data_IF_283338253004
#
_entry.id   IF_283338253004
#
_cell.length_a   1.000
_cell.length_b   1.000
_cell.length_c   1.000
_cell.angle_alpha   90.00
_cell.angle_beta   90.00
_cell.angle_gamma   90.00
#
_symmetry.space_group_name_H-M   'P 1'
#
loop_
_entity.id
_entity.type
_entity.pdbx_description
1 polymer ?
#
# COMPACT_ATOMS: atom_id res chain seq x y z
N UNK A 1 69.69 3.77 -13.69
CA UNK A 1 68.70 2.82 -13.36
C UNK A 1 67.93 3.60 -12.70
N UNK A 2 66.94 4.43 -13.39
CA UNK A 2 66.09 5.70 -13.43
C UNK A 2 64.87 5.23 -13.42
N UNK A 3 63.86 4.86 -12.81
CA UNK A 3 62.58 4.17 -13.06
C UNK A 3 61.62 5.60 -13.14
N UNK A 4 61.64 6.03 -14.27
CA UNK A 4 60.11 6.79 -14.77
C UNK A 4 58.69 6.36 -14.40
N UNK A 5 58.45 6.96 -13.77
CA UNK A 5 56.66 6.57 -13.18
C UNK A 5 55.84 6.93 -14.80
N UNK A 6 55.51 6.00 -15.00
CA UNK A 6 54.42 6.16 -16.23
C UNK A 6 53.40 6.84 -15.17
N UNK A 7 52.48 8.24 -15.99
CA UNK A 7 51.22 8.45 -15.60
C UNK A 7 50.40 7.95 -15.99
N UNK A 8 49.74 7.01 -15.77
CA UNK A 8 48.65 6.68 -15.95
C UNK A 8 47.36 7.47 -16.08
N UNK A 9 47.13 8.20 -17.52
CA UNK A 9 46.66 8.98 -17.93
C UNK A 9 45.07 7.53 -18.04
N UNK A 10 44.07 8.13 -16.70
CA UNK A 10 43.10 7.15 -16.73
C UNK A 10 41.79 8.09 -17.90
N UNK A 11 41.15 7.56 -18.86
CA UNK A 11 40.33 8.24 -19.34
C UNK A 11 39.14 8.51 -18.54
N UNK A 12 38.71 9.56 -18.04
CA UNK A 12 37.30 9.93 -17.73
C UNK A 12 36.60 9.12 -18.20
N UNK A 13 36.00 8.05 -18.32
CA UNK A 13 34.99 7.55 -18.45
C UNK A 13 33.44 8.25 -17.95
N UNK A 14 33.32 9.58 -18.17
CA UNK A 14 32.17 10.65 -18.27
C UNK A 14 31.03 9.67 -19.38
N UNK A 15 30.85 8.20 -18.44
CA UNK A 15 29.44 7.48 -19.31
C UNK A 15 28.38 8.61 -19.61
N UNK A 16 27.30 9.14 -20.46
CA UNK A 16 26.58 10.10 -20.67
C UNK A 16 25.77 10.06 -19.57
N UNK A 17 25.97 11.08 -18.66
CA UNK A 17 24.93 11.63 -17.77
C UNK A 17 23.64 11.19 -18.23
N UNK A 18 22.86 10.32 -18.09
CA UNK A 18 21.49 10.11 -18.41
C UNK A 18 21.08 11.20 -17.58
N UNK A 19 19.52 12.37 -18.56
CA UNK A 19 19.78 13.21 -17.70
C UNK A 19 18.50 12.19 -16.41
N UNK A 20 18.34 12.56 -15.19
CA UNK A 20 17.99 13.05 -14.07
C UNK A 20 16.65 13.48 -14.18
N UNK A 21 15.32 13.18 -13.49
CA UNK A 21 14.03 13.91 -13.81
C UNK A 21 13.73 14.48 -15.00
N UNK A 22 13.08 14.02 -16.08
CA UNK A 22 12.25 13.95 -16.65
C UNK A 22 11.24 13.67 -15.25
N UNK A 23 10.04 14.12 -14.89
CA UNK A 23 8.64 13.83 -14.07
C UNK A 23 7.81 12.77 -15.39
N UNK A 24 8.02 11.57 -15.33
CA UNK A 24 7.04 10.92 -15.99
C UNK A 24 5.88 11.06 -15.93
N UNK A 25 5.34 10.93 -17.14
CA UNK A 25 3.94 11.20 -17.01
C UNK A 25 2.94 11.36 -16.28
N UNK A 26 1.89 12.57 -16.05
CA UNK A 26 0.78 12.71 -14.94
C UNK A 26 -0.15 12.44 -15.38
N UNK A 27 -1.08 11.30 -14.38
CA UNK A 27 -2.52 10.65 -15.12
C UNK A 27 -3.59 11.40 -15.64
N UNK A 28 -3.27 13.15 -15.54
CA UNK A 28 -4.46 13.84 -16.56
C UNK A 28 -3.46 14.08 -17.71
N UNK A 29 -2.09 13.77 -18.28
CA UNK A 29 -1.51 13.94 -19.00
C UNK A 29 -1.97 12.27 -20.31
N UNK A 30 -2.34 11.27 -20.06
CA UNK A 30 -2.95 9.91 -20.68
C UNK A 30 -3.48 10.06 -21.77
N UNK A 31 -4.14 9.28 -22.27
CA UNK A 31 -5.35 9.36 -23.25
C UNK A 31 -6.50 9.35 -22.36
N UNK A 32 -7.36 9.76 -22.54
CA UNK A 32 -8.56 10.01 -21.92
C UNK A 32 -9.03 8.59 -21.60
N UNK A 33 -9.55 7.37 -22.33
CA UNK A 33 -9.88 6.34 -22.17
C UNK A 33 -9.14 6.13 -21.20
N UNK A 34 -7.40 5.99 -21.60
CA UNK A 34 -6.55 5.08 -19.96
C UNK A 34 -6.31 5.94 -18.80
N UNK A 35 -6.83 7.00 -18.85
CA UNK A 35 -6.81 7.87 -17.60
C UNK A 35 -8.42 7.43 -16.91
N UNK A 36 -9.33 7.60 -17.57
CA UNK A 36 -10.41 6.91 -17.05
C UNK A 36 -10.32 5.84 -16.34
N UNK A 37 -9.93 4.21 -17.08
CA UNK A 37 -9.52 3.07 -16.93
C UNK A 37 -8.56 2.88 -15.73
N UNK A 38 -7.88 3.65 -15.09
CA UNK A 38 -6.95 3.98 -14.19
C UNK A 38 -7.33 4.07 -13.20
N UNK A 39 -8.06 5.73 -13.01
CA UNK A 39 -8.83 5.57 -12.21
C UNK A 39 -9.88 4.92 -11.97
N UNK A 40 -10.79 4.50 -12.52
CA UNK A 40 -11.40 3.05 -11.83
C UNK A 40 -11.37 1.71 -11.45
N UNK A 41 -10.23 1.52 -11.83
CA UNK A 41 -9.35 0.56 -11.61
C UNK A 41 -8.57 1.08 -10.24
N UNK A 42 -8.36 2.34 -9.71
CA UNK A 42 -8.22 2.72 -8.74
C UNK A 42 -9.12 2.67 -7.11
N UNK A 43 -10.36 3.30 -7.89
CA UNK A 43 -11.85 3.70 -7.00
C UNK A 43 -12.35 1.87 -6.71
N UNK A 44 -12.14 0.61 -7.43
CA UNK A 44 -12.31 -0.55 -7.29
C UNK A 44 -11.26 -1.22 -6.37
N UNK A 45 -10.11 -0.48 -6.42
CA UNK A 45 -9.33 -1.07 -5.47
C UNK A 45 -9.04 -0.94 -4.56
N UNK A 46 -9.69 0.60 -4.17
CA UNK A 46 -9.94 0.93 -3.23
C UNK A 46 -11.26 0.70 -1.94
N UNK A 47 -12.34 0.08 -2.87
CA UNK A 47 -13.39 -0.57 -2.25
C UNK A 47 -13.23 -1.82 -2.03
N UNK A 48 -12.08 -2.51 -2.67
CA UNK A 48 -11.76 -4.13 -2.39
C UNK A 48 -10.55 -4.17 -0.88
N UNK A 49 -9.97 -2.98 -0.78
CA UNK A 49 -8.56 -2.96 -0.23
C UNK A 49 -7.46 -3.14 -0.12
N UNK A 50 -7.57 -2.96 -1.25
CA UNK A 50 -6.14 -3.23 -2.48
C UNK A 50 -6.50 -3.52 -3.76
N UNK A 51 -5.30 -3.45 -3.94
CA UNK A 51 -5.20 -4.19 -5.73
C UNK A 51 -4.64 -5.39 -5.34
N UNK A 52 -4.99 -6.84 -5.94
CA UNK A 52 -4.64 -7.67 -6.19
C UNK A 52 -3.32 -7.98 -6.99
N UNK A 53 -2.91 -8.85 -7.38
CA UNK A 53 -1.77 -9.29 -8.47
C UNK A 53 -2.97 -9.45 -9.84
N UNK A 54 -3.79 -9.76 -9.37
CA UNK A 54 -4.70 -10.48 -10.73
C UNK A 54 -5.18 -9.26 -11.26
N UNK A 55 -5.69 -8.49 -10.18
CA UNK A 55 -6.39 -6.66 -10.68
C UNK A 55 -5.31 -6.16 -11.31
N UNK A 56 -4.27 -6.36 -10.72
CA UNK A 56 -2.94 -5.26 -11.56
C UNK A 56 -2.70 -6.09 -12.90
N UNK A 57 -2.38 -7.59 -13.01
CA UNK A 57 -2.46 -8.02 -14.47
C UNK A 57 -3.27 -7.96 -15.44
N UNK A 58 -4.38 -7.53 -14.62
CA UNK A 58 -5.68 -7.44 -16.01
C UNK A 58 -6.01 -6.21 -16.41
N UNK A 59 -5.53 -5.08 -15.37
CA UNK A 59 -5.35 -3.79 -15.87
C UNK A 59 -4.21 -3.53 -17.24
N UNK A 60 -2.97 -4.44 -16.91
CA UNK A 60 -1.80 -4.39 -17.54
C UNK A 60 -2.16 -5.07 -19.18
N UNK A 61 -3.02 -5.97 -18.81
CA UNK A 61 -3.93 -6.53 -20.28
C UNK A 61 -4.83 -5.62 -20.58
N UNK A 62 -5.00 -4.73 -20.72
CA UNK A 62 -6.56 -3.95 -21.19
C UNK A 62 -6.15 -2.99 -22.25
N UNK A 63 -7.29 -3.01 -23.37
CA UNK A 63 -6.85 -2.73 -24.65
C UNK A 63 -6.14 -1.42 -24.58
N UNK A 64 -6.85 -0.63 -23.77
CA UNK A 64 -6.17 0.88 -23.39
C UNK A 64 -4.95 0.97 -22.90
N UNK A 65 -4.53 0.66 -21.95
CA UNK A 65 -3.04 0.02 -21.31
C UNK A 65 -2.13 -0.35 -22.23
N UNK A 66 -2.63 -1.28 -23.20
CA UNK A 66 -1.43 -2.33 -24.08
C UNK A 66 -0.79 -1.15 -25.38
N UNK A 67 -1.76 -0.18 -25.54
CA UNK A 67 -2.16 0.73 -26.63
C UNK A 67 -1.65 2.32 -26.59
N UNK A 68 -1.12 1.99 -25.10
CA UNK A 68 -0.45 3.41 -24.69
C UNK A 68 0.78 3.24 -23.70
N UNK A 69 1.67 3.49 -24.49
CA UNK A 69 3.39 3.80 -24.37
C UNK A 69 3.26 3.60 -22.54
N UNK A 70 2.56 5.67 -22.87
CA UNK A 70 2.50 6.32 -21.58
C UNK A 70 2.15 6.01 -20.36
N UNK A 71 0.69 5.44 -20.39
CA UNK A 71 0.22 4.33 -19.47
C UNK A 71 0.61 3.21 -18.72
N UNK A 72 1.45 2.72 -19.90
CA UNK A 72 2.49 1.71 -19.45
C UNK A 72 3.24 2.00 -18.53
N UNK A 73 3.97 2.84 -18.86
CA UNK A 73 4.97 3.78 -18.14
C UNK A 73 4.90 4.52 -16.80
N UNK A 74 3.77 5.28 -16.89
CA UNK A 74 2.95 5.11 -15.86
C UNK A 74 2.74 4.16 -14.42
N UNK A 75 2.51 3.06 -14.96
CA UNK A 75 1.80 1.91 -14.43
C UNK A 75 3.44 1.18 -13.87
N UNK A 76 4.15 0.78 -15.00
CA UNK A 76 5.45 0.50 -14.36
C UNK A 76 6.23 0.86 -12.58
N UNK A 77 6.05 2.33 -12.98
CA UNK A 77 6.58 3.18 -11.84
C UNK A 77 5.94 3.05 -10.43
N UNK A 78 4.77 2.28 -10.89
CA UNK A 78 3.97 2.22 -9.31
C UNK A 78 4.49 0.76 -9.01
N UNK A 79 4.34 -0.15 -10.16
CA UNK A 79 4.06 -1.29 -9.60
C UNK A 79 5.49 -2.19 -9.86
N UNK A 80 6.74 -1.93 -10.82
CA UNK A 80 7.47 -2.55 -11.17
C UNK A 80 8.86 -1.60 -10.30
N UNK A 81 8.52 -0.56 -10.29
CA UNK A 81 9.88 0.62 -9.62
C UNK A 81 9.29 0.60 -8.38
N UNK A 82 8.09 0.76 -8.09
CA UNK A 82 7.57 0.71 -6.44
C UNK A 82 7.38 2.40 -6.15
N UNK A 83 7.82 3.32 -7.31
CA UNK A 83 7.47 4.91 -7.28
C UNK A 83 6.01 5.36 -6.57
N UNK A 84 5.57 6.41 -6.21
CA UNK A 84 4.73 6.83 -6.75
C UNK A 84 4.16 7.61 -7.57
N UNK A 85 3.69 7.20 -8.79
CA UNK A 85 3.56 8.20 -9.86
C UNK A 85 2.74 9.40 -9.65
N UNK A 86 2.68 10.78 -10.53
CA UNK A 86 2.47 11.89 -10.17
C UNK A 86 0.96 12.15 -9.98
N UNK A 87 0.13 12.61 -9.24
CA UNK A 87 -1.19 12.49 -8.86
C UNK A 87 -1.44 11.38 -8.01
N UNK A 88 -1.15 10.10 -8.19
CA UNK A 88 -1.52 8.73 -7.68
C UNK A 88 -2.06 8.86 -6.05
N UNK A 89 -1.04 9.14 -5.77
CA UNK A 89 -1.81 9.21 -3.85
C UNK A 89 -2.33 10.20 -3.21
N UNK A 90 -2.62 11.31 -4.20
CA UNK A 90 -3.41 12.70 -4.44
C UNK A 90 -5.15 11.80 -4.51
N UNK A 91 -5.07 10.85 -5.47
CA UNK A 91 -6.64 10.14 -5.96
C UNK A 91 -6.83 8.96 -5.36
N UNK A 92 -5.77 8.47 -4.57
CA UNK A 92 -5.69 7.17 -3.41
C UNK A 92 -6.49 7.97 -2.41
N UNK A 93 -6.11 9.36 -1.48
CA UNK A 93 -6.38 9.72 -0.62
C UNK A 93 -7.38 9.77 -0.44
N UNK A 94 -8.05 10.87 -1.85
CA UNK A 94 -9.24 11.14 -2.18
C UNK A 94 -10.43 10.19 -1.84
N UNK A 95 -10.27 9.40 -2.69
CA UNK A 95 -11.46 7.93 -2.53
C UNK A 95 -11.15 7.38 -1.68
N UNK A 96 -9.98 7.08 -0.49
CA UNK A 96 -10.42 6.49 0.75
C UNK A 96 -11.01 7.27 1.58
N UNK A 97 -10.96 9.09 1.36
CA UNK A 97 -11.55 9.69 2.47
C UNK A 97 -13.09 9.62 1.82
N UNK A 98 -13.67 9.49 0.93
CA UNK A 98 -14.87 9.74 0.08
C UNK A 98 -15.67 8.09 0.27
N UNK A 99 -14.48 6.92 -0.04
CA UNK A 99 -15.27 5.57 0.72
C UNK A 99 -15.59 5.11 2.04
N UNK A 100 -14.89 6.10 2.95
CA UNK A 100 -14.72 5.93 4.28
C UNK A 100 -15.98 6.39 4.78
N UNK A 101 -16.64 7.88 4.02
CA UNK A 101 -18.00 8.38 4.26
C UNK A 101 -19.38 7.81 3.67
N UNK A 102 -18.63 6.43 2.85
CA UNK A 102 -19.88 6.27 1.96
C UNK A 102 -20.88 4.90 2.37
N UNK A 103 -22.09 4.49 1.84
CA UNK A 103 -22.73 3.68 2.54
C UNK A 103 -22.39 2.46 1.94
N UNK A 104 -22.21 1.19 2.33
CA UNK A 104 -22.44 -0.33 1.88
C UNK A 104 -22.89 -0.46 0.66
N UNK A 105 -22.19 -0.98 -0.57
CA UNK A 105 -22.66 -1.43 -1.59
C UNK A 105 -22.14 0.16 -2.60
N UNK A 106 -21.23 0.98 -2.40
CA UNK A 106 -21.13 1.99 -3.25
C UNK A 106 -19.63 1.28 -4.50
N UNK A 107 -20.46 1.92 -5.50
CA UNK A 107 -19.49 1.31 -6.84
C UNK A 107 -18.28 2.36 -7.12
N UNK A 108 -17.53 1.87 -7.87
CA UNK A 108 -16.21 2.47 -8.28
C UNK A 108 -16.76 3.85 -9.05
N UNK A 109 -17.71 3.77 -9.77
CA UNK A 109 -18.31 5.17 -10.26
C UNK A 109 -18.65 6.02 -9.51
N UNK A 110 -19.75 5.57 -8.86
CA UNK A 110 -20.31 6.31 -8.00
C UNK A 110 -19.34 7.17 -6.67
N UNK A 111 -18.24 6.33 -6.10
CA UNK A 111 -17.23 6.73 -5.61
C UNK A 111 -16.21 7.71 -6.19
N UNK A 112 -16.36 7.59 -7.60
CA UNK A 112 -15.47 8.51 -8.60
C UNK A 112 -16.47 10.53 -8.51
N UNK A 113 -17.69 9.71 -8.78
CA UNK A 113 -18.37 10.89 -8.91
C UNK A 113 -18.67 11.88 -7.52
N UNK A 114 -18.20 11.27 -6.21
CA UNK A 114 -18.28 11.86 -5.09
C UNK A 114 -16.77 12.41 -4.79
N UNK A 115 -15.64 12.03 -5.32
CA UNK A 115 -14.24 12.50 -5.61
C UNK A 115 -14.33 13.96 -6.43
N UNK A 116 -14.85 13.57 -7.91
CA UNK A 116 -14.78 14.52 -8.32
C UNK A 116 -16.11 16.02 -7.83
N UNK A 117 -17.47 15.89 -6.90
CA UNK A 117 -17.98 16.85 -6.77
C UNK A 117 -16.77 17.85 -5.80
N UNK A 118 -15.92 16.89 -4.95
CA UNK A 118 -15.17 17.62 -3.87
C UNK A 118 -14.19 18.86 -4.57
N UNK A 119 -14.36 19.73 -3.82
CA UNK A 119 -13.13 20.46 -4.31
C UNK A 119 -12.27 20.39 -4.34
N UNK A 120 -10.97 20.54 -5.44
CA UNK A 120 -9.73 20.46 -5.85
C UNK A 120 -8.87 20.77 -3.84
N UNK A 121 -8.70 20.11 -3.47
CA UNK A 121 -7.86 20.11 -1.85
C UNK A 121 -6.20 20.01 -2.43
N UNK A 122 -5.14 21.01 -2.04
CA UNK A 122 -3.56 20.44 -2.39
C UNK A 122 -3.43 19.58 -1.85
N UNK A 123 -2.50 18.48 -1.99
CA UNK A 123 -1.85 17.55 -1.42
C UNK A 123 -1.57 17.81 0.13
N UNK A 124 -2.52 16.90 0.49
CA UNK A 124 -2.73 16.89 1.85
C UNK A 124 -2.43 15.35 3.05
N UNK A 125 -1.52 14.99 3.56
CA UNK A 125 -1.67 13.74 4.04
C UNK A 125 -2.81 13.54 4.65
N UNK A 126 -3.39 12.31 4.63
CA UNK A 126 -4.50 11.80 4.90
C UNK A 126 -4.51 12.14 6.86
N UNK A 127 -3.04 12.19 7.23
CA UNK A 127 -2.48 12.24 8.67
C UNK A 127 -2.27 14.31 8.96
N UNK A 128 -2.34 14.68 8.36
CA UNK A 128 -1.98 16.06 8.79
C UNK A 128 -3.67 16.86 8.56
N UNK A 129 -4.12 16.59 9.59
CA UNK A 129 -5.54 17.86 10.03
C UNK A 129 -5.25 18.78 11.15
N UNK A 130 -5.59 19.69 10.08
CA UNK A 130 -5.18 21.34 10.51
C UNK A 130 -5.71 21.57 11.76
N UNK A 131 -6.86 20.78 12.39
CA UNK A 131 -7.44 21.00 13.52
C UNK A 131 -6.44 20.62 14.90
N UNK A 132 -5.19 19.64 14.72
CA UNK A 132 -4.63 19.20 15.81
C UNK A 132 -3.24 20.46 16.24
N UNK A 133 -3.61 21.89 15.03
CA UNK A 133 -2.57 22.83 15.68
C UNK A 133 -2.80 23.69 16.50
N UNK A 134 -3.82 23.83 17.52
CA UNK A 134 -4.67 24.78 18.19
C UNK A 134 -5.29 24.28 20.12
N UNK A 135 -4.55 23.01 20.16
CA UNK A 135 -4.89 22.47 21.63
C UNK A 135 -3.00 22.56 22.42
N UNK A 136 -3.47 23.56 22.75
CA UNK A 136 -2.15 23.21 24.45
C UNK A 136 -2.72 22.17 25.00
N UNK A 137 -1.59 21.21 24.90
CA UNK A 137 -1.39 20.25 25.57
C UNK A 137 -1.87 19.27 26.43
N UNK A 138 -2.03 18.37 25.54
CA UNK A 138 -2.63 16.99 25.42
C UNK A 138 -1.53 15.78 24.51
N UNK A 139 -0.38 15.16 25.19
CA UNK A 139 -0.06 14.62 24.24
C UNK A 139 -0.72 13.33 23.72
N UNK A 140 -1.28 13.39 22.49
CA UNK A 140 -2.18 12.20 21.64
C UNK A 140 -1.03 11.22 22.14
N UNK A 141 0.13 10.80 22.45
CA UNK A 141 1.35 10.35 22.17
C UNK A 141 2.22 9.77 23.09
N UNK A 142 1.64 10.44 24.37
CA UNK A 142 2.31 10.16 25.56
C UNK A 142 2.10 8.40 25.91
N UNK A 143 4.14 7.65 25.15
CA UNK A 143 4.54 6.57 25.36
C UNK A 143 3.77 6.40 26.55
N UNK A 144 3.36 5.14 26.79
CA UNK A 144 2.06 3.92 27.93
C UNK A 144 3.12 3.39 28.57
N UNK A 145 4.33 3.08 28.10
CA UNK A 145 5.67 2.39 28.38
C UNK A 145 6.73 3.23 28.21
N UNK A 146 8.57 3.25 28.88
CA UNK A 146 9.44 3.90 28.39
C UNK A 146 10.10 3.40 27.22
N UNK A 147 9.19 1.94 26.38
CA UNK A 147 9.54 1.51 25.10
C UNK A 147 8.55 1.55 23.94
N UNK A 148 8.54 1.66 22.91
CA UNK A 148 7.55 1.44 21.70
C UNK A 148 7.06 0.15 21.89
N UNK A 149 5.60 -0.51 21.31
CA UNK A 149 5.03 -1.30 21.67
C UNK A 149 5.12 -2.58 20.55
N UNK A 150 5.27 -3.33 20.86
CA UNK A 150 5.41 -4.45 20.25
C UNK A 150 4.14 -5.65 20.03
N UNK A 151 4.37 -6.22 18.83
CA UNK A 151 2.88 -6.66 18.34
C UNK A 151 2.78 -8.12 19.64
N UNK A 152 3.70 -8.95 20.75
CA UNK A 152 3.29 -9.42 21.55
C UNK A 152 3.10 -8.73 22.99
N UNK A 153 3.15 -7.18 22.81
CA UNK A 153 2.86 -5.90 24.05
C UNK A 153 0.89 -5.97 23.43
N UNK A 154 0.46 -6.64 22.67
CA UNK A 154 -0.86 -5.99 22.03
C UNK A 154 -1.94 -7.18 22.63
N UNK A 155 -3.14 -6.85 22.68
CA UNK A 155 -4.57 -8.10 22.86
C UNK A 155 -4.46 -8.82 21.81
N UNK A 156 -5.21 -9.88 22.31
CA UNK A 156 -5.05 -11.26 21.65
C UNK A 156 -6.29 -11.04 19.85
N UNK A 157 -7.41 -9.95 20.47
CA UNK A 157 -7.79 -9.44 19.02
C UNK A 157 -7.16 -8.31 18.30
N UNK A 158 -6.41 -7.23 18.70
CA UNK A 158 -5.86 -6.42 18.23
C UNK A 158 -4.52 -6.52 17.80
N UNK A 159 -3.56 -7.32 18.02
CA UNK A 159 -2.54 -8.23 17.37
C UNK A 159 -3.19 -9.22 16.28
N UNK A 160 -4.15 -10.22 16.22
CA UNK A 160 -4.53 -10.82 15.16
C UNK A 160 -5.10 -9.89 14.07
N UNK A 161 -6.30 -8.30 14.55
CA UNK A 161 -6.37 -7.56 13.33
C UNK A 161 -5.34 -6.74 12.75
N UNK A 162 -4.16 -6.37 13.50
CA UNK A 162 -2.84 -5.92 12.88
C UNK A 162 -2.35 -6.35 12.01
N UNK A 163 -1.87 -8.21 12.30
CA UNK A 163 -1.17 -8.82 11.78
C UNK A 163 -1.79 -9.32 10.28
N UNK A 164 -3.35 -9.40 10.45
CA UNK A 164 -4.23 -9.53 8.85
C UNK A 164 -3.66 -8.60 8.19
N UNK A 165 -4.05 -7.46 8.60
CA UNK A 165 -3.60 -6.22 8.13
C UNK A 165 -2.75 -5.93 7.17
N UNK A 166 -1.37 -6.29 8.02
CA UNK A 166 -0.03 -6.61 7.48
C UNK A 166 0.27 -7.08 6.61
N UNK A 167 -0.52 -8.88 6.85
CA UNK A 167 -0.43 -9.62 6.04
C UNK A 167 -1.22 -9.50 4.14
N UNK A 168 -2.30 -9.58 4.40
CA UNK A 168 -3.21 -8.82 3.12
C UNK A 168 -2.33 -7.71 2.43
N UNK A 169 -1.63 -6.27 3.16
CA UNK A 169 -0.71 -5.38 2.63
C UNK A 169 0.11 -6.23 1.73
N UNK A 170 1.34 -6.67 2.25
CA UNK A 170 1.88 -7.85 1.70
C UNK A 170 1.91 -8.61 0.64
N UNK A 171 0.59 -9.23 0.82
CA UNK A 171 0.19 -10.13 -0.49
C UNK A 171 -0.61 -9.30 -1.23
N UNK A 172 -1.00 -8.18 -1.17
CA UNK A 172 -1.54 -7.50 -2.72
C UNK A 172 -0.29 -6.33 -2.73
N UNK A 173 -0.51 -5.63 -3.71
CA UNK A 173 0.59 -4.52 -4.02
C UNK A 173 -0.03 -3.01 -2.71
N UNK A 174 -0.30 -3.67 -1.60
CA UNK A 174 -0.86 -2.31 -0.98
C UNK A 174 -1.89 -2.33 -0.46
N UNK A 175 -2.13 -2.20 0.89
CA UNK A 175 -3.87 -1.70 1.23
C UNK A 175 -4.34 -0.47 0.58
N UNK A 176 -5.53 -0.38 0.54
CA UNK A 176 -6.21 1.06 0.75
C UNK A 176 -6.10 1.72 2.37
N UNK A 177 -5.83 3.19 1.80
CA UNK A 177 -5.79 4.05 3.13
C UNK A 177 -7.49 3.56 4.53
N UNK A 178 -8.16 3.41 3.31
CA UNK A 178 -9.54 3.33 4.48
C UNK A 178 -9.74 2.06 5.22
N UNK A 179 -9.01 1.03 4.93
CA UNK A 179 -8.67 -0.13 5.83
C UNK A 179 -7.85 0.10 6.35
N UNK A 180 -6.79 1.26 7.05
CA UNK A 180 -6.24 1.79 7.77
C UNK A 180 -6.83 2.53 8.82
N UNK A 181 -7.64 2.99 8.45
CA UNK A 181 -8.86 4.01 8.88
C UNK A 181 -9.78 2.97 9.69
N UNK A 182 -10.45 2.18 9.11
CA UNK A 182 -11.45 1.46 9.29
C UNK A 182 -10.42 0.47 10.83
N UNK A 183 -9.64 0.23 10.33
CA UNK A 183 -8.60 -0.67 11.69
C UNK A 183 -8.42 0.47 12.85
N UNK A 184 -8.11 1.57 12.78
CA UNK A 184 -7.87 2.83 13.75
C UNK A 184 -9.12 2.82 14.43
N UNK A 185 -10.62 3.12 13.50
CA UNK A 185 -12.16 3.14 14.14
C UNK A 185 -12.00 2.32 15.13
N UNK A 186 -12.14 0.74 14.75
CA UNK A 186 -11.89 -0.14 15.69
C UNK A 186 -11.68 -0.37 16.96
N UNK A 187 -10.31 0.10 16.64
CA UNK A 187 -9.45 0.39 17.74
C UNK A 187 -9.33 1.12 19.24
N UNK A 188 -9.99 2.36 18.13
CA UNK A 188 -10.49 3.91 19.17
C UNK A 188 -11.87 3.05 19.76
N UNK A 189 -12.70 2.58 19.10
CA UNK A 189 -13.57 2.13 19.75
C UNK A 189 -13.86 1.03 21.19
N UNK A 190 -12.62 0.08 21.13
CA UNK A 190 -12.19 -0.40 21.82
C UNK A 190 -11.26 0.01 23.11
N UNK A 191 -10.73 1.51 23.03
CA UNK A 191 -9.99 1.96 23.64
C UNK A 191 -8.63 1.07 23.66
N UNK A 192 -8.09 0.65 22.43
CA UNK A 192 -6.91 -0.19 22.59
C UNK A 192 -5.65 0.75 22.37
N UNK A 193 -5.46 1.76 23.60
CA UNK A 193 -4.32 3.00 23.41
C UNK A 193 -3.17 2.26 22.89
N UNK A 194 -2.51 0.70 23.31
CA UNK A 194 -1.15 0.26 22.78
C UNK A 194 -1.45 -0.48 21.59
N UNK A 195 -2.28 -1.09 20.78
CA UNK A 195 -2.80 -1.05 19.66
C UNK A 195 -2.55 0.05 18.55
N UNK A 196 -3.04 1.13 19.06
CA UNK A 196 -2.77 2.41 18.55
C UNK A 196 -2.02 2.89 18.25
N UNK A 197 -0.87 3.19 19.04
CA UNK A 197 0.55 3.33 19.45
C UNK A 197 1.89 2.71 18.46
N UNK A 198 0.84 1.13 17.94
CA UNK A 198 1.47 0.64 17.41
C UNK A 198 1.80 0.70 15.73
N UNK A 199 0.36 0.62 15.55
CA UNK A 199 -0.31 1.71 14.59
C UNK A 199 0.81 2.90 14.24
N UNK A 200 0.62 3.45 14.86
CA UNK A 200 1.30 4.80 14.37
C UNK A 200 2.29 4.80 13.72
N UNK A 201 2.93 4.07 14.47
CA UNK A 201 4.71 3.82 14.30
C UNK A 201 4.98 4.07 12.83
N UNK A 202 4.36 3.14 11.85
CA UNK A 202 4.95 2.63 10.44
C UNK A 202 3.82 3.73 9.77
N UNK A 203 2.70 3.85 10.13
CA UNK A 203 2.05 4.63 9.67
C UNK A 203 1.47 6.52 9.97
N UNK A 204 1.99 6.69 10.60
CA UNK A 204 2.38 8.50 11.61
C UNK A 204 3.43 8.81 11.29
N UNK A 205 4.53 7.35 11.89
CA UNK A 205 5.72 8.27 11.98
C UNK A 205 6.80 7.65 10.95
N UNK A 206 6.34 6.66 9.91
CA UNK A 206 7.40 6.12 9.02
C UNK A 206 8.16 4.80 9.43
N UNK A 207 8.17 4.73 11.03
CA UNK A 207 8.89 4.20 11.38
C UNK A 207 8.57 2.50 11.45
N UNK A 208 9.58 1.38 10.52
CA UNK A 208 8.46 0.23 10.51
C UNK A 208 9.15 -1.02 11.70
N UNK A 209 8.42 -1.32 12.36
CA UNK A 209 8.31 -2.41 13.38
C UNK A 209 9.49 -3.42 13.13
N UNK A 210 9.96 -4.05 14.06
CA UNK A 210 11.08 -4.87 13.95
C UNK A 210 10.50 -6.17 13.85
N UNK A 211 9.15 -6.10 14.34
CA UNK A 211 8.67 -7.27 14.63
C UNK A 211 7.64 -7.80 13.21
N UNK A 212 7.59 -7.03 12.46
CA UNK A 212 6.97 -6.78 10.90
C UNK A 212 7.67 -8.01 9.49
N UNK A 213 9.17 -8.19 9.92
CA UNK A 213 9.82 -8.67 9.23
C UNK A 213 9.69 -10.15 9.04
N UNK A 214 9.72 -10.93 9.96
CA UNK A 214 8.81 -12.60 9.53
C UNK A 214 7.40 -12.34 9.23
N UNK A 215 6.49 -11.83 9.43
CA UNK A 215 5.47 -11.67 8.68
C UNK A 215 5.49 -11.45 7.08
N UNK A 216 6.27 -10.27 6.91
CA UNK A 216 6.19 -9.84 5.67
C UNK A 216 7.08 -11.00 4.84
N UNK A 217 7.70 -11.55 4.77
CA UNK A 217 8.90 -12.32 4.49
C UNK A 217 8.07 -13.55 4.41
N UNK A 218 7.21 -14.24 5.41
CA UNK A 218 6.44 -15.24 5.30
C UNK A 218 5.27 -14.71 4.31
N UNK A 219 4.36 -13.72 4.06
CA UNK A 219 3.57 -13.66 3.42
C UNK A 219 4.17 -12.83 1.83
N UNK A 220 5.21 -12.73 1.37
CA UNK A 220 6.01 -12.78 0.25
C UNK A 220 6.48 -13.90 -0.39
N UNK A 221 6.91 -14.78 0.66
CA UNK A 221 7.63 -15.95 0.11
C UNK A 221 5.97 -17.12 -0.41
N UNK A 222 4.79 -16.82 0.30
CA UNK A 222 3.72 -17.20 0.01
C UNK A 222 3.30 -16.71 -1.41
N UNK A 223 2.64 -15.35 -1.41
CA UNK A 223 2.95 -14.83 -2.70
C UNK A 223 3.55 -15.10 -3.90
N UNK A 224 4.78 -15.24 -4.21
CA UNK A 224 5.51 -15.80 -5.15
C UNK A 224 4.88 -17.31 -5.29
N UNK A 225 4.86 -18.31 -4.63
CA UNK A 225 4.28 -19.28 -4.67
C UNK A 225 3.00 -19.30 -5.61
N UNK A 226 2.45 -18.66 -4.99
CA UNK A 226 0.74 -18.62 -5.77
C UNK A 226 0.88 -17.69 -6.98
N UNK A 227 1.20 -16.62 -7.31
CA UNK A 227 2.02 -16.59 -8.58
C UNK A 227 2.55 -17.25 -9.27
N UNK A 228 3.54 -17.35 -8.71
CA UNK A 228 3.89 -18.99 -10.21
C UNK A 228 2.89 -20.04 -10.18
N UNK A 229 1.62 -20.31 -9.90
CA UNK A 229 0.70 -20.86 -10.36
C UNK A 229 -0.23 -20.23 -10.85
N UNK A 230 -0.06 -19.16 -11.01
CA UNK A 230 -1.36 -18.16 -11.41
C UNK A 230 -2.19 -18.18 -10.60
N UNK A 231 -2.01 -18.14 -9.77
CA UNK A 231 -3.42 -18.15 -8.69
C UNK A 231 -3.01 -16.64 -7.90
N UNK A 232 -4.14 -16.10 -7.28
CA UNK A 232 -4.40 -14.62 -6.35
C UNK A 232 -3.80 -15.09 -5.14
N UNK A 233 -3.11 -14.74 -4.25
CA UNK A 233 -2.73 -14.88 -2.95
C UNK A 233 -3.86 -13.99 -1.78
N UNK A 234 -3.81 -12.60 -2.50
CA UNK A 234 -5.18 -11.71 -2.13
C UNK A 234 -6.34 -12.37 -2.01
N UNK A 235 -7.03 -12.87 -2.95
CA UNK A 235 -8.12 -13.58 -3.45
C UNK A 235 -8.17 -15.24 -1.94
N UNK A 236 -6.53 -15.78 -2.64
CA UNK A 236 -7.00 -17.26 -1.50
C UNK A 236 -6.91 -16.30 0.30
N UNK A 237 -6.36 -15.43 0.97
CA UNK A 237 -5.79 -14.96 1.84
C UNK A 237 -7.74 -14.48 2.32
N UNK A 238 -8.31 -13.54 1.71
CA UNK A 238 -9.05 -13.48 2.24
C UNK A 238 -10.44 -14.40 1.98
N UNK A 239 -10.48 -15.05 1.06
CA UNK A 239 -10.92 -16.52 1.59
C UNK A 239 -11.04 -17.23 2.89
N UNK A 240 -10.01 -17.61 3.23
CA UNK A 240 -9.33 -18.39 4.48
C UNK A 240 -9.68 -17.25 5.80
N UNK A 241 -9.59 -16.06 5.70
CA UNK A 241 -10.04 -15.38 6.72
C UNK A 241 -11.39 -15.14 6.49
N UNK A 242 -12.43 -15.77 5.79
CA UNK A 242 -13.90 -15.75 5.88
C UNK A 242 -14.07 -16.81 6.20
N UNK A 243 -13.57 -18.13 5.78
CA UNK A 243 -14.33 -19.49 6.26
C UNK A 243 -12.79 -19.76 7.69
N UNK A 244 -12.29 -19.33 8.36
CA UNK A 244 -11.14 -19.57 9.24
C UNK A 244 -11.51 -18.13 10.09
N UNK A 245 -12.34 -17.54 10.40
CA UNK A 245 -12.15 -16.57 11.31
C UNK A 245 -11.55 -16.70 12.81
N UNK A 246 -11.73 -17.23 13.17
CA UNK A 246 -10.91 -17.53 14.39
C UNK A 246 -9.50 -17.98 14.34
N UNK A 247 -8.65 -18.26 13.67
CA UNK A 247 -7.54 -18.24 13.19
C UNK A 247 -6.89 -17.50 13.44
N UNK A 248 -5.74 -17.52 14.64
CA UNK A 248 -4.11 -16.83 13.90
C UNK A 248 -3.57 -16.72 12.65
N UNK A 249 -3.28 -15.26 12.40
CA UNK A 249 -2.32 -15.21 10.88
C UNK A 249 -1.48 -16.72 10.87
N UNK A 250 -0.45 -16.93 11.72
CA UNK A 250 0.67 -18.07 11.42
C UNK A 250 -0.17 -19.18 10.64
N UNK A 251 -1.32 -19.18 11.75
CA UNK A 251 -2.32 -20.58 10.83
C UNK A 251 -2.95 -20.27 9.63
N UNK A 252 -3.05 -19.10 9.56
CA UNK A 252 -3.82 -19.15 7.97
C UNK A 252 -2.80 -19.28 7.02
N UNK A 253 -1.71 -18.57 7.32
CA UNK A 253 -0.29 -18.51 6.09
C UNK A 253 0.16 -19.83 6.39
N UNK A 254 -0.20 -21.03 6.98
CA UNK A 254 0.34 -22.07 6.86
C UNK A 254 -0.40 -22.85 6.26
N UNK A 255 -1.99 -22.87 6.29
CA UNK A 255 -3.13 -23.20 5.29
C UNK A 255 -2.76 -23.27 3.56
N UNK A 256 -2.51 -21.69 4.07
CA UNK A 256 -2.22 -21.55 2.61
C UNK A 256 -0.85 -21.74 1.74
N UNK A 257 -0.23 -21.82 2.48
CA UNK A 257 1.08 -22.39 2.23
C UNK A 257 1.14 -24.21 1.79
N UNK A 258 0.18 -25.14 2.67
CA UNK A 258 -0.33 -26.23 2.00
C UNK A 258 -1.30 -26.34 1.35
N UNK A 259 -1.55 -24.89 1.00
CA UNK A 259 -2.61 -24.98 -0.22
C UNK A 259 -2.01 -24.49 -1.75
N UNK A 260 -0.97 -23.97 -1.27
CA UNK A 260 0.19 -23.84 -2.55
C UNK A 260 0.63 -24.74 -2.89
N UNK A 261 1.25 -25.78 -1.85
CA UNK A 261 1.95 -26.86 -2.29
C UNK A 261 1.01 -28.61 -2.97
N UNK A 262 -0.17 -28.35 -2.61
CA UNK A 262 -1.06 -29.17 -3.22
C UNK A 262 -1.60 -28.89 -4.85
N UNK A 263 -0.38 -29.95 -5.26
CA UNK A 263 -0.49 -30.21 -6.76
C UNK A 263 0.96 -31.05 -7.07
#
# INVERSE_FOLDING_TARGET
>A
MHWNGVEQDRPSDEGPELPLDKPGPALDDLATATAQLIRHFLAQSCLKGGASPSDVAALYTAPEIVTDPEATAYLDRRYVDGELPHGWRELQDDLSEAAFGAPSGTTPEALLELVARRAPRPSRSIFDDPDDLDVEGHPRNARLLDRDPLLEDLDDDSRRAIERHIVGETLGYGLAAIHTMQLRERLEASSDERALQYLDLPWEHGERPTDWDDLRDSALSLRARFEARGQDPTDAFQRAAIQHPGLDVAAVLTLLAEEADRR
#
